data_IF_163749046654
#
_entry.id   IF_163749046654
#
_cell.length_a   1.000
_cell.length_b   1.000
_cell.length_c   1.000
_cell.angle_alpha   90.00
_cell.angle_beta   90.00
_cell.angle_gamma   90.00
#
_symmetry.space_group_name_H-M   'P 1'
#
loop_
_entity.id
_entity.type
_entity.pdbx_description
1 polymer ?
#
# COMPACT_ATOMS: atom_id res chain seq x y z
N UNK A 1 -27.68 -20.96 13.68
CA UNK A 1 -26.24 -20.93 13.47
C UNK A 1 -25.73 -19.88 14.57
N UNK A 2 -24.66 -20.27 15.23
CA UNK A 2 -24.00 -19.19 15.54
C UNK A 2 -22.96 -18.19 14.80
N UNK A 3 -23.38 -16.84 14.81
CA UNK A 3 -23.12 -16.01 14.39
C UNK A 3 -21.32 -15.95 14.51
N UNK A 4 -20.59 -15.87 13.44
CA UNK A 4 -19.29 -15.35 13.25
C UNK A 4 -19.10 -14.31 13.60
N UNK A 5 -18.29 -13.87 14.61
CA UNK A 5 -18.31 -12.80 15.15
C UNK A 5 -15.66 -12.64 15.51
N UNK A 6 -16.11 -11.61 15.21
CA UNK A 6 -14.66 -11.39 15.40
C UNK A 6 -14.46 -10.11 16.55
N UNK A 7 -14.29 -10.11 17.99
CA UNK A 7 -14.09 -9.39 18.76
C UNK A 7 -15.16 -8.40 19.21
N UNK A 8 -16.90 -8.86 19.16
CA UNK A 8 -18.20 -8.49 18.39
C UNK A 8 -18.63 -8.20 17.30
N UNK A 9 -17.59 -7.65 16.67
CA UNK A 9 -18.28 -7.53 14.92
C UNK A 9 -18.76 -8.38 14.50
N UNK A 10 -19.90 -8.44 13.73
CA UNK A 10 -20.83 -9.18 12.88
C UNK A 10 -20.27 -9.65 11.68
N UNK A 11 -19.74 -10.33 11.41
CA UNK A 11 -19.84 -10.93 9.64
C UNK A 11 -21.06 -10.49 8.75
N UNK A 12 -20.64 -9.91 7.63
CA UNK A 12 -21.71 -9.46 6.71
C UNK A 12 -21.27 -9.95 5.78
N UNK A 13 -20.20 -9.94 5.29
CA UNK A 13 -19.18 -10.84 4.18
C UNK A 13 -17.71 -10.84 3.32
N UNK A 14 -17.40 -11.58 3.23
CA UNK A 14 -16.12 -11.56 2.68
C UNK A 14 -15.98 -10.72 1.40
N UNK A 15 -15.21 -9.63 1.32
CA UNK A 15 -14.68 -9.00 0.89
C UNK A 15 -13.55 -9.01 -0.40
N UNK A 16 -12.60 -9.64 0.50
CA UNK A 16 -11.52 -10.68 -0.58
C UNK A 16 -10.05 -11.03 0.33
N UNK A 17 -9.49 -11.91 -0.58
CA UNK A 17 -8.39 -12.45 0.62
C UNK A 17 -7.31 -12.51 -0.27
N UNK A 18 -5.92 -12.30 0.50
CA UNK A 18 -4.81 -12.46 -0.05
C UNK A 18 -3.91 -12.93 0.90
N UNK A 19 -2.21 -12.90 0.38
CA UNK A 19 -1.31 -13.94 1.12
C UNK A 19 -1.41 -13.34 2.69
N UNK A 20 -1.28 -11.94 2.85
CA UNK A 20 -1.63 -11.43 4.22
C UNK A 20 -2.94 -11.68 5.31
N UNK A 21 -4.05 -12.29 4.49
CA UNK A 21 -5.40 -12.57 5.37
C UNK A 21 -6.34 -12.17 4.40
N UNK A 22 -7.70 -12.61 5.58
CA UNK A 22 -8.75 -11.98 4.33
C UNK A 22 -9.73 -10.70 5.01
N UNK A 23 -9.99 -10.02 4.07
CA UNK A 23 -10.73 -8.73 4.41
C UNK A 23 -12.40 -9.03 4.25
N UNK A 24 -13.22 -8.91 5.63
CA UNK A 24 -14.70 -8.99 5.63
C UNK A 24 -15.27 -7.85 5.82
N UNK A 25 -16.00 -7.41 5.50
CA UNK A 25 -17.20 -6.60 5.61
C UNK A 25 -18.09 -6.20 6.84
N UNK A 26 -18.04 -6.14 8.15
CA UNK A 26 -18.56 -6.53 9.61
C UNK A 26 -19.64 -5.19 10.03
N UNK A 27 -20.20 -5.66 10.74
CA UNK A 27 -20.88 -4.55 11.62
C UNK A 27 -20.69 -4.30 13.21
N UNK A 28 -20.34 -3.27 13.53
CA UNK A 28 -19.90 -2.85 14.99
C UNK A 28 -21.21 -2.95 15.50
N UNK A 29 -21.06 -2.64 17.28
CA UNK A 29 -22.12 -3.37 17.90
C UNK A 29 -22.78 -1.96 18.40
N UNK A 30 -22.56 -1.10 18.02
CA UNK A 30 -22.86 0.16 17.67
C UNK A 30 -23.60 0.77 16.54
N UNK A 31 -23.64 -0.46 15.66
CA UNK A 31 -24.14 -0.26 14.04
C UNK A 31 -23.39 0.19 13.09
N UNK A 32 -22.28 0.81 13.02
CA UNK A 32 -21.23 1.11 11.85
C UNK A 32 -20.78 -0.04 11.40
N UNK A 33 -20.28 0.06 10.15
CA UNK A 33 -19.59 -0.51 9.06
C UNK A 33 -18.25 -0.43 9.66
N UNK A 34 -17.47 -1.71 9.57
CA UNK A 34 -16.03 -1.74 10.12
C UNK A 34 -15.50 -3.05 8.81
N UNK A 35 -14.25 -2.70 8.47
CA UNK A 35 -13.51 -3.76 8.12
C UNK A 35 -12.69 -4.48 8.49
N UNK A 36 -12.47 -5.73 8.63
CA UNK A 36 -11.89 -6.68 9.48
C UNK A 36 -11.13 -7.30 8.72
N UNK A 37 -9.94 -7.38 8.73
CA UNK A 37 -8.53 -8.19 8.25
C UNK A 37 -7.92 -8.89 8.98
N UNK A 38 -8.55 -10.63 8.73
CA UNK A 38 -8.44 -11.59 9.80
C UNK A 38 -7.03 -12.05 9.11
N UNK A 39 -5.97 -12.21 9.50
CA UNK A 39 -3.96 -12.21 9.61
C UNK A 39 -4.12 -13.50 9.10
N UNK A 40 -3.06 -13.55 8.25
CA UNK A 40 -2.47 -15.23 7.95
C UNK A 40 -1.36 -15.25 8.80
N UNK A 41 -1.40 -16.24 10.23
CA UNK A 41 0.25 -16.02 10.86
C UNK A 41 1.13 -16.34 10.28
N UNK A 42 1.09 -17.58 8.85
CA UNK A 42 2.34 -17.70 8.75
C UNK A 42 2.88 -16.48 7.57
N UNK A 43 1.87 -15.41 7.17
CA UNK A 43 2.04 -14.75 6.27
C UNK A 43 2.79 -13.35 6.52
N UNK A 44 2.66 -13.25 7.89
CA UNK A 44 2.79 -11.80 8.68
C UNK A 44 3.99 -11.95 9.69
N UNK A 45 4.88 -10.68 9.87
CA UNK A 45 5.18 -10.64 11.69
C UNK A 45 4.50 -9.99 12.25
N UNK A 46 4.14 -10.79 13.42
CA UNK A 46 3.00 -10.22 14.44
C UNK A 46 3.29 -9.19 15.51
N UNK A 47 4.38 -9.24 15.69
CA UNK A 47 5.88 -8.40 16.58
C UNK A 47 5.45 -7.56 16.18
N UNK A 48 5.91 -6.76 14.96
CA UNK A 48 6.52 -5.29 14.33
C UNK A 48 4.49 -4.96 13.73
N UNK A 49 3.48 -6.07 13.36
CA UNK A 49 2.35 -5.62 13.51
C UNK A 49 2.16 -4.65 14.09
N UNK A 50 1.71 -5.71 15.85
CA UNK A 50 1.60 -5.43 16.94
C UNK A 50 1.78 -4.16 17.48
N UNK A 51 3.52 -3.91 17.22
CA UNK A 51 4.08 -2.55 17.74
C UNK A 51 3.41 -1.10 17.29
N UNK A 52 3.23 -1.40 15.40
CA UNK A 52 2.57 -0.58 14.33
C UNK A 52 1.46 -0.03 14.70
N UNK A 53 0.46 -1.23 15.46
CA UNK A 53 -0.84 -1.19 15.93
C UNK A 53 -0.53 -0.06 16.63
N UNK A 54 0.10 -0.47 17.94
CA UNK A 54 0.03 0.28 19.39
C UNK A 54 0.37 1.87 18.83
N UNK A 55 1.36 2.10 18.10
CA UNK A 55 1.82 2.88 17.69
C UNK A 55 1.12 4.04 17.17
N UNK A 56 -0.05 3.46 16.10
CA UNK A 56 -1.17 4.36 15.43
C UNK A 56 -2.19 4.72 16.83
N UNK A 57 -2.83 3.71 17.28
CA UNK A 57 -3.71 3.94 18.53
C UNK A 57 -3.07 5.01 19.37
N UNK A 58 -1.87 5.61 19.63
CA UNK A 58 -1.38 6.26 20.51
C UNK A 58 -1.32 8.10 19.55
N UNK A 59 -1.44 7.92 17.99
CA UNK A 59 -1.10 8.62 17.48
C UNK A 59 -2.70 9.82 17.45
N UNK A 60 -2.55 10.93 17.13
CA UNK A 60 -3.47 11.78 16.82
C UNK A 60 -4.18 11.10 15.72
N UNK A 61 -5.99 11.75 15.57
CA UNK A 61 -6.15 11.29 13.99
C UNK A 61 -6.25 11.89 12.90
N UNK A 62 -5.81 11.52 11.75
CA UNK A 62 -5.04 12.20 10.46
C UNK A 62 -6.73 12.06 9.39
N UNK A 63 -6.93 12.93 8.94
CA UNK A 63 -7.99 13.09 8.05
C UNK A 63 -7.00 12.23 6.42
N UNK A 64 -5.83 12.05 6.01
CA UNK A 64 -5.56 11.27 5.07
C UNK A 64 -4.91 9.97 5.60
N UNK A 65 -5.70 9.33 6.78
CA UNK A 65 -5.49 7.89 6.85
C UNK A 65 -6.17 6.93 7.36
N UNK A 66 -6.76 5.54 6.97
CA UNK A 66 -7.83 5.34 7.47
C UNK A 66 -7.34 4.53 8.82
N UNK A 67 -8.59 5.17 9.87
CA UNK A 67 -8.06 4.65 10.97
C UNK A 67 -7.98 3.17 11.59
N UNK A 68 -7.91 2.97 12.60
CA UNK A 68 -7.71 1.46 12.80
C UNK A 68 -8.20 1.68 14.73
N UNK A 69 -8.99 1.25 14.27
CA UNK A 69 -10.19 0.69 15.91
C UNK A 69 -9.74 -0.15 16.65
N UNK A 70 -9.25 -1.63 16.11
CA UNK A 70 -8.82 -2.72 17.26
C UNK A 70 -8.53 -2.97 16.47
N UNK A 71 -7.23 -4.05 17.84
CA UNK A 71 -5.92 -5.23 16.85
C UNK A 71 -6.24 -6.34 17.87
N UNK A 72 -5.84 -7.55 17.10
CA UNK A 72 -5.33 -8.60 18.49
C UNK A 72 -4.53 -9.45 17.51
N UNK A 73 -2.93 -9.35 18.15
CA UNK A 73 -1.72 -10.29 17.23
C UNK A 73 -1.34 -11.19 18.57
N UNK A 74 -2.19 -11.34 19.70
CA UNK A 74 -1.29 -11.73 20.86
C UNK A 74 -1.94 -13.35 20.97
N UNK A 75 -3.05 -13.74 20.54
CA UNK A 75 -4.11 -14.80 20.33
C UNK A 75 -4.56 -14.95 19.00
N UNK A 76 -4.45 -16.43 18.08
CA UNK A 76 -5.68 -16.16 17.34
C UNK A 76 -7.46 -16.33 17.54
N UNK A 77 -8.32 -15.59 16.70
CA UNK A 77 -7.75 -15.29 15.54
C UNK A 77 -7.37 -14.23 15.41
N UNK A 78 -6.16 -13.75 14.64
CA UNK A 78 -5.28 -12.44 14.46
C UNK A 78 -6.05 -11.18 14.00
N UNK A 79 -6.15 -10.21 13.97
CA UNK A 79 -7.06 -9.32 13.15
C UNK A 79 -6.76 -7.56 13.77
N UNK A 80 -6.70 -7.26 12.44
CA UNK A 80 -6.81 -5.70 12.72
C UNK A 80 -8.35 -5.15 12.04
N UNK A 81 -9.45 -4.66 12.67
CA UNK A 81 -10.00 -3.48 12.25
C UNK A 81 -10.15 -2.16 12.28
N UNK A 82 -10.85 -1.69 10.98
CA UNK A 82 -10.12 -0.39 10.49
C UNK A 82 -11.83 0.09 10.14
N UNK A 83 -11.60 1.51 9.78
CA UNK A 83 -13.44 2.08 9.46
C UNK A 83 -13.43 1.71 7.98
N UNK A 84 -14.74 1.20 7.44
CA UNK A 84 -15.17 1.17 6.32
C UNK A 84 -15.13 2.45 5.26
N UNK A 85 -14.27 1.85 3.98
CA UNK A 85 -14.39 2.86 3.14
C UNK A 85 -15.54 2.65 2.24
N UNK A 86 -16.52 3.32 2.14
CA UNK A 86 -17.67 2.94 1.49
C UNK A 86 -17.84 3.19 0.39
N UNK A 87 -16.65 4.22 -0.46
CA UNK A 87 -16.44 4.03 -1.78
C UNK A 87 -15.71 3.05 -2.47
N UNK A 88 -15.21 2.40 -1.46
CA UNK A 88 -14.28 1.20 -1.97
C UNK A 88 -13.05 1.43 -3.04
N UNK A 89 -13.41 2.54 -3.81
CA UNK A 89 -12.60 2.73 -4.94
C UNK A 89 -11.16 2.80 -4.46
N UNK A 90 -10.06 2.87 -4.83
CA UNK A 90 -8.28 2.70 -5.05
C UNK A 90 -8.31 3.43 -6.21
N UNK A 91 -6.42 4.20 -5.71
CA UNK A 91 -5.53 4.45 -7.02
C UNK A 91 -6.03 3.18 -7.76
N UNK A 92 -5.80 2.39 -7.40
CA UNK A 92 -5.84 0.87 -8.78
C UNK A 92 -6.79 0.85 -9.22
N UNK A 93 -7.69 1.74 -9.27
CA UNK A 93 -9.40 1.60 -10.16
C UNK A 93 -8.79 2.81 -11.12
N UNK A 94 -8.24 3.79 -11.18
CA UNK A 94 -7.44 5.14 -12.11
C UNK A 94 -6.43 4.21 -13.23
N UNK A 95 -6.66 4.67 -14.40
CA UNK A 95 -6.03 4.32 -15.59
C UNK A 95 -4.22 4.98 -15.22
N UNK A 96 -4.09 5.73 -13.95
CA UNK A 96 -2.70 6.31 -13.88
C UNK A 96 -2.55 7.54 -15.06
N UNK A 97 -1.59 8.50 -15.36
CA UNK A 97 -1.78 9.50 -15.82
C UNK A 97 -2.48 10.51 -15.83
N UNK A 98 -2.71 10.91 -14.15
CA UNK A 98 -4.07 11.92 -14.33
C UNK A 98 -3.17 13.23 -14.47
N UNK A 99 -4.32 13.97 -15.29
CA UNK A 99 -3.32 15.66 -15.40
C UNK A 99 -2.55 15.99 -13.77
N UNK A 100 -1.43 16.46 -14.19
CA UNK A 100 -0.65 17.06 -13.08
C UNK A 100 -1.65 18.22 -12.03
N UNK A 101 -2.21 18.99 -12.34
CA UNK A 101 -3.43 19.83 -11.86
C UNK A 101 -3.82 18.99 -10.77
N UNK A 102 -4.64 18.17 -10.90
CA UNK A 102 -5.37 16.70 -10.38
C UNK A 102 -4.55 16.40 -9.37
N UNK A 103 -3.36 15.53 -9.86
CA UNK A 103 -2.56 14.30 -9.33
C UNK A 103 -2.10 15.08 -7.74
N UNK A 104 -1.35 16.55 -8.17
CA UNK A 104 -0.87 17.45 -6.96
C UNK A 104 -1.33 17.63 -5.87
N UNK A 105 -2.48 18.04 -5.33
CA UNK A 105 -3.53 17.93 -4.27
C UNK A 105 -3.44 16.32 -3.44
N UNK A 106 -3.40 14.96 -4.31
CA UNK A 106 -3.55 14.13 -4.20
C UNK A 106 -2.25 13.92 -3.55
N UNK A 107 -1.26 14.02 -4.28
CA UNK A 107 0.26 13.53 -3.84
C UNK A 107 0.50 14.45 -2.22
N UNK A 108 0.00 15.88 -2.53
CA UNK A 108 0.16 16.40 -1.03
C UNK A 108 0.12 15.53 -0.09
N UNK A 109 -1.84 15.42 0.06
CA UNK A 109 -2.28 14.45 1.11
C UNK A 109 -1.64 13.35 1.19
N UNK A 110 -1.31 12.33 -0.01
CA UNK A 110 -0.30 11.29 0.59
C UNK A 110 1.11 11.72 1.76
N UNK A 111 1.46 12.78 1.12
CA UNK A 111 3.04 12.93 2.06
C UNK A 111 3.05 13.35 3.18
N UNK A 112 1.40 14.04 3.47
CA UNK A 112 1.25 14.20 4.90
C UNK A 112 0.57 13.29 5.53
N UNK A 113 -0.04 12.49 5.17
CA UNK A 113 -0.62 11.40 6.20
C UNK A 113 0.78 10.35 6.19
N UNK A 114 1.93 9.82 5.13
CA UNK A 114 2.83 9.22 5.51
C UNK A 114 3.59 9.83 6.60
N UNK A 115 3.61 11.43 7.01
CA UNK A 115 4.77 12.49 7.73
C UNK A 115 4.42 12.22 8.87
N UNK A 116 3.08 12.05 9.00
CA UNK A 116 2.01 12.31 10.35
C UNK A 116 2.22 10.43 10.96
N UNK A 117 2.55 9.72 9.96
CA UNK A 117 2.39 8.38 10.45
C UNK A 117 4.30 8.03 10.97
N UNK A 118 5.13 8.46 10.47
CA UNK A 118 6.39 8.34 10.41
C UNK A 118 6.72 9.23 11.93
N UNK A 119 6.16 10.64 11.74
CA UNK A 119 6.48 11.19 13.25
C UNK A 119 6.07 10.32 14.51
N UNK A 120 5.35 9.74 14.30
CA UNK A 120 4.60 8.93 15.09
C UNK A 120 5.07 7.86 15.31
N UNK A 121 6.07 7.22 14.72
CA UNK A 121 6.98 5.84 14.47
C UNK A 121 6.20 4.37 13.78
N UNK A 122 5.08 5.05 12.92
CA UNK A 122 4.34 4.18 12.39
C UNK A 122 4.47 3.67 11.19
N UNK A 123 5.37 2.91 10.75
CA UNK A 123 5.78 2.76 9.22
C UNK A 123 4.65 1.78 8.37
N UNK A 124 4.66 2.42 7.38
CA UNK A 124 3.61 1.76 6.02
C UNK A 124 4.16 0.34 5.60
N UNK A 125 5.19 0.44 5.05
CA UNK A 125 5.99 -0.71 4.18
C UNK A 125 5.26 -1.46 3.12
N UNK A 126 3.89 -1.27 2.91
CA UNK A 126 3.74 -1.69 1.94
C UNK A 126 2.62 0.02 1.11
N UNK A 127 2.84 0.79 0.49
CA UNK A 127 2.29 1.64 0.17
C UNK A 127 2.29 1.47 -1.17
N UNK A 128 1.44 1.59 -1.77
CA UNK A 128 0.63 1.41 -3.68
C UNK A 128 -0.87 1.30 -3.72
N UNK A 129 -1.18 1.41 -5.03
CA UNK A 129 -2.20 2.38 -5.34
C UNK A 129 -3.39 1.78 -4.84
N UNK A 130 -3.24 0.42 -4.90
CA UNK A 130 -4.71 -0.65 -4.16
C UNK A 130 -4.61 0.02 -2.74
N UNK A 131 -3.47 0.17 -1.87
CA UNK A 131 -4.00 0.57 -0.46
C UNK A 131 -3.86 2.35 0.25
N UNK A 132 -3.89 3.14 -0.87
CA UNK A 132 -5.05 4.01 -0.92
C UNK A 132 -6.20 4.01 -1.55
N UNK A 133 -7.41 4.30 -0.97
CA UNK A 133 -8.66 5.18 -1.00
C UNK A 133 -8.76 5.96 -1.96
N UNK A 134 -9.83 6.54 -2.65
CA UNK A 134 -10.56 7.55 -2.73
C UNK A 134 -11.65 7.95 -2.61
N UNK A 135 -11.98 8.74 -2.30
CA UNK A 135 -13.09 9.51 -1.64
C UNK A 135 -13.75 10.90 -2.67
N UNK A 136 -15.25 10.39 -3.31
CA UNK A 136 -15.27 11.94 -4.19
C UNK A 136 -16.30 12.42 -2.91
N UNK A 137 -15.84 13.68 -2.53
CA UNK A 137 -16.97 14.99 -2.11
C UNK A 137 -17.24 16.21 -2.91
N UNK A 138 -16.79 17.30 -2.00
CA UNK A 138 -16.72 18.22 -2.63
C UNK A 138 -14.98 18.36 -3.30
N UNK A 139 -14.36 17.85 -3.75
CA UNK A 139 -13.06 17.19 -4.21
C UNK A 139 -12.71 15.51 -4.01
N UNK A 140 -11.66 15.60 -4.58
CA UNK A 140 -11.01 13.94 -4.67
C UNK A 140 -10.26 13.74 -3.26
N UNK A 141 -10.72 13.39 -2.55
CA UNK A 141 -9.53 13.35 -1.45
C UNK A 141 -8.97 11.39 -1.41
N UNK A 142 -7.87 11.07 -0.77
CA UNK A 142 -7.12 10.12 -0.61
C UNK A 142 -7.28 9.65 0.71
N UNK A 143 -7.52 8.25 1.27
CA UNK A 143 -7.18 7.98 2.44
C UNK A 143 -6.15 6.45 2.01
N UNK A 144 -4.70 6.79 2.87
CA UNK A 144 -4.21 5.53 3.31
C UNK A 144 -4.54 4.81 4.31
N UNK A 145 -4.45 2.90 3.61
CA UNK A 145 -4.68 2.37 4.09
C UNK A 145 -3.89 1.07 4.59
N UNK A 146 -4.42 -0.21 5.18
CA UNK A 146 -3.83 -1.61 5.01
C UNK A 146 -2.15 -0.89 5.17
N UNK A 147 -1.51 -0.35 6.32
CA UNK A 147 -0.45 0.12 6.52
C UNK A 147 0.23 -1.58 7.68
N UNK A 148 1.69 -1.63 7.60
CA UNK A 148 2.08 -2.78 8.67
C UNK A 148 1.98 -4.30 8.01
N UNK A 149 1.49 -4.67 7.13
CA UNK A 149 1.76 -6.14 6.24
C UNK A 149 2.62 -6.63 5.48
N UNK A 150 3.50 -5.43 5.02
CA UNK A 150 4.64 -5.38 3.99
C UNK A 150 5.59 -6.16 3.89
N UNK A 151 5.66 -6.91 3.38
CA UNK A 151 7.10 -8.18 2.79
C UNK A 151 7.53 -8.64 3.91
N UNK A 152 7.05 -8.46 5.18
CA UNK A 152 7.59 -9.42 6.71
C UNK A 152 7.14 -10.50 6.97
N UNK A 153 6.38 -11.33 6.22
CA UNK A 153 6.35 -12.73 6.63
C UNK A 153 7.26 -13.18 5.88
N UNK A 154 7.37 -14.62 6.18
CA UNK A 154 8.54 -15.36 5.75
C UNK A 154 7.66 -15.95 4.40
N UNK A 155 6.96 -15.53 3.89
CA UNK A 155 6.09 -16.08 2.59
C UNK A 155 5.98 -14.99 1.57
N UNK A 156 7.79 -16.07 0.68
CA UNK A 156 8.21 -15.28 -0.42
C UNK A 156 7.21 -14.95 -1.67
N UNK A 157 5.60 -15.41 -1.27
CA UNK A 157 4.51 -15.65 -2.04
C UNK A 157 3.30 -14.28 -2.33
N UNK A 158 3.50 -13.44 -1.60
CA UNK A 158 2.90 -12.04 -1.27
C UNK A 158 2.49 -11.59 -3.00
N UNK A 159 0.90 -11.45 -3.12
CA UNK A 159 0.80 -11.76 -4.56
C UNK A 159 1.46 -10.58 -5.46
N UNK A 160 1.97 -10.98 -6.33
CA UNK A 160 3.35 -10.18 -7.16
C UNK A 160 2.81 -8.90 -8.08
N UNK A 161 1.63 -8.22 -7.88
CA UNK A 161 1.19 -7.31 -8.30
C UNK A 161 1.51 -5.93 -7.67
N UNK A 162 1.01 -4.69 -7.12
CA UNK A 162 1.45 -3.32 -6.78
C UNK A 162 2.43 -3.58 -5.87
N UNK A 163 2.36 -4.59 -4.83
CA UNK A 163 3.23 -4.94 -3.73
C UNK A 163 4.76 -4.91 -4.20
N UNK A 164 4.70 -5.34 -5.22
CA UNK A 164 6.24 -5.76 -5.82
C UNK A 164 6.61 -4.15 -6.68
N UNK A 165 5.72 -4.27 -7.43
CA UNK A 165 5.81 -3.20 -8.66
C UNK A 165 6.02 -1.85 -8.06
N UNK A 166 6.01 -1.28 -6.82
CA UNK A 166 6.19 -0.18 -6.36
C UNK A 166 7.49 -0.26 -4.88
N UNK A 167 7.60 -1.57 -5.01
CA UNK A 167 8.70 -2.00 -4.09
C UNK A 167 10.31 -1.14 -4.23
N UNK A 168 11.15 -0.67 -3.55
CA UNK A 168 12.62 -0.88 -3.84
C UNK A 168 13.44 -2.12 -3.94
N UNK A 169 14.34 -1.81 -4.75
CA UNK A 169 15.06 -3.42 -5.29
C UNK A 169 15.54 -3.76 -3.67
N UNK A 170 16.30 -2.93 -2.66
CA UNK A 170 16.53 -3.60 -1.81
C UNK A 170 15.30 -3.94 -0.66
N UNK A 171 14.11 -3.81 -0.62
CA UNK A 171 12.87 -4.20 0.00
C UNK A 171 12.77 -6.13 -0.86
N UNK A 172 12.60 -5.87 -2.52
CA UNK A 172 13.04 -7.16 -3.00
C UNK A 172 14.23 -8.32 -2.64
N UNK A 173 15.24 -7.89 -2.69
CA UNK A 173 16.49 -8.41 -2.18
C UNK A 173 16.43 -8.81 -0.97
N UNK A 174 15.86 -8.19 -0.21
CA UNK A 174 15.75 -8.36 1.51
C UNK A 174 15.03 -9.87 2.30
N UNK A 175 16.19 -10.68 2.29
CA UNK A 175 15.85 -11.95 3.29
C UNK A 175 16.89 -10.75 4.91
N UNK A 176 17.05 -9.19 4.87
CA UNK A 176 17.66 -8.97 5.54
C UNK A 176 16.92 -8.01 6.19
N UNK A 177 17.49 -7.39 7.44
CA UNK A 177 17.14 -6.59 8.72
C UNK A 177 15.78 -5.55 8.92
N UNK A 178 14.60 -6.14 8.94
CA UNK A 178 13.25 -5.08 8.61
C UNK A 178 13.49 -4.38 10.08
N UNK A 179 14.32 -3.44 10.13
CA UNK A 179 14.14 -2.16 11.57
C UNK A 179 13.63 -0.87 10.86
N UNK A 180 12.80 -0.54 11.65
CA UNK A 180 12.07 0.45 11.78
C UNK A 180 12.45 1.89 10.70
N UNK A 181 14.07 1.82 10.53
CA UNK A 181 14.53 3.32 9.65
C UNK A 181 14.68 2.74 8.08
N UNK A 182 15.01 0.96 7.44
CA UNK A 182 14.96 0.82 6.31
C UNK A 182 13.10 0.81 6.31
N UNK A 183 12.23 0.62 6.85
CA UNK A 183 11.16 0.77 6.51
C UNK A 183 10.85 1.86 6.07
N UNK A 184 11.20 2.86 6.88
CA UNK A 184 10.66 4.46 6.94
C UNK A 184 11.23 4.74 5.08
N UNK A 185 12.76 4.25 4.87
CA UNK A 185 13.14 4.96 3.83
C UNK A 185 12.45 4.54 2.36
N UNK A 186 11.83 2.94 2.47
CA UNK A 186 11.08 2.30 1.75
C UNK A 186 9.58 3.07 1.31
N UNK A 187 9.38 3.44 2.39
CA UNK A 187 7.92 4.02 2.59
C UNK A 187 7.80 5.34 1.59
N UNK A 188 9.12 6.23 1.67
CA UNK A 188 9.63 7.02 0.76
C UNK A 188 10.20 7.18 -0.75
N UNK A 189 10.61 5.99 -0.78
CA UNK A 189 10.79 5.16 -2.40
C UNK A 189 8.99 5.03 -2.66
N UNK A 190 8.43 4.46 -2.17
CA UNK A 190 7.15 3.65 -2.43
C UNK A 190 6.63 4.93 -2.55
N UNK A 191 6.29 6.06 -2.27
CA UNK A 191 6.10 7.65 -2.56
C UNK A 191 5.61 8.18 -3.43
N UNK A 192 7.55 8.23 -3.92
CA UNK A 192 7.74 8.79 -4.96
C UNK A 192 7.33 7.54 -6.08
N UNK A 193 7.55 6.08 -6.26
CA UNK A 193 6.57 5.60 -7.09
C UNK A 193 5.45 5.85 -7.74
N UNK A 194 4.61 5.57 -6.43
CA UNK A 194 3.16 6.11 -6.38
C UNK A 194 2.91 6.93 -6.80
N UNK A 195 3.78 8.89 -6.57
CA UNK A 195 4.04 9.75 -7.28
C UNK A 195 3.63 9.93 -8.70
N UNK A 196 4.90 9.38 -9.21
CA UNK A 196 5.42 9.11 -10.56
C UNK A 196 4.62 8.47 -11.11
N UNK A 197 4.07 7.07 -10.85
CA UNK A 197 2.93 6.21 -11.60
C UNK A 197 1.71 7.04 -11.54
N UNK A 198 1.44 8.24 -10.46
CA UNK A 198 -0.14 8.71 -11.05
C UNK A 198 -0.04 10.02 -12.10
N UNK A 199 1.18 10.47 -12.41
CA UNK A 199 1.22 11.40 -13.07
C UNK A 199 1.97 10.72 -14.21
N UNK A 200 2.54 9.66 -14.79
CA UNK A 200 3.15 8.71 -15.81
C UNK A 200 2.19 8.00 -16.50
N UNK A 201 1.60 7.57 -15.95
CA UNK A 201 0.57 5.60 -16.15
C UNK A 201 1.72 4.90 -16.17
N UNK A 202 2.96 4.95 -15.51
CA UNK A 202 3.77 3.90 -15.91
C UNK A 202 4.93 3.96 -14.78
N UNK A 203 5.21 2.90 -13.96
CA UNK A 203 6.09 2.71 -13.08
C UNK A 203 7.78 3.41 -13.44
N UNK A 204 8.48 3.98 -12.39
CA UNK A 204 9.19 4.61 -12.68
C UNK A 204 10.66 3.39 -12.78
N UNK A 205 10.87 2.37 -12.78
CA UNK A 205 11.45 1.03 -12.47
C UNK A 205 10.71 0.04 -12.87
N UNK A 206 11.22 -1.11 -13.56
CA UNK A 206 10.82 -2.28 -13.60
C UNK A 206 9.59 -2.20 -14.77
N UNK A 207 9.06 -1.35 -15.19
CA UNK A 207 8.65 -1.79 -16.61
C UNK A 207 8.83 -2.61 -17.46
N UNK A 208 10.02 -3.21 -17.76
CA UNK A 208 10.42 -4.23 -18.76
C UNK A 208 9.61 -5.43 -18.41
N UNK A 209 10.40 -5.72 -16.87
CA UNK A 209 9.91 -7.00 -16.32
C UNK A 209 8.34 -6.78 -16.12
N UNK A 210 7.68 -6.16 -15.75
CA UNK A 210 6.12 -5.57 -15.84
C UNK A 210 5.93 -6.60 -17.12
N UNK A 211 6.08 -5.53 -18.26
CA UNK A 211 5.62 -5.72 -19.26
C UNK A 211 5.59 -7.39 -19.93
N UNK A 212 6.23 -7.66 -19.51
CA UNK A 212 7.04 -9.40 -19.60
C UNK A 212 5.89 -10.45 -18.94
N UNK A 213 5.66 -10.20 -17.62
CA UNK A 213 5.13 -10.63 -16.89
C UNK A 213 3.27 -10.44 -17.10
N UNK A 214 2.66 -9.23 -17.88
CA UNK A 214 1.63 -9.17 -17.96
C UNK A 214 1.26 -9.80 -19.78
N UNK A 215 2.35 -9.82 -20.36
CA UNK A 215 2.04 -10.94 -21.49
C UNK A 215 1.94 -12.18 -21.03
N UNK A 216 2.82 -13.02 -20.52
CA UNK A 216 2.76 -13.95 -19.88
C UNK A 216 1.15 -14.79 -19.08
N UNK A 217 0.76 -13.40 -18.43
CA UNK A 217 -0.71 -13.75 -17.74
C UNK A 217 -1.63 -13.78 -18.58
N UNK A 218 -1.21 -13.07 -19.86
CA UNK A 218 -2.21 -12.91 -20.99
C UNK A 218 -1.80 -14.21 -21.96
N UNK A 219 -1.18 -14.67 -22.38
CA UNK A 219 -0.84 -16.41 -22.51
C UNK A 219 -1.24 -17.14 -21.77
N UNK A 220 -1.31 -16.96 -20.45
CA UNK A 220 -1.78 -18.47 -19.21
C UNK A 220 -2.96 -18.53 -19.12
N UNK A 221 -3.83 -17.21 -20.07
CA UNK A 221 -5.30 -17.27 -19.48
C UNK A 221 -5.71 -16.62 -18.39
N UNK A 222 -4.78 -15.52 -17.82
CA UNK A 222 -5.38 -14.81 -16.94
C UNK A 222 -4.56 -15.70 -15.55
N UNK A 223 -4.18 -17.00 -15.62
CA UNK A 223 -3.85 -17.11 -13.96
C UNK A 223 -2.42 -16.62 -14.06
N UNK A 224 -2.22 -16.38 -12.64
CA UNK A 224 -0.90 -15.66 -11.82
C UNK A 224 -0.04 -16.40 -12.54
N UNK A 225 1.36 -15.67 -12.48
CA UNK A 225 2.17 -15.80 -12.91
C UNK A 225 3.59 -15.67 -11.84
N UNK A 226 4.40 -16.50 -11.30
CA UNK A 226 5.62 -16.20 -10.61
C UNK A 226 6.11 -15.24 -11.08
N UNK A 227 6.90 -14.75 -10.08
CA UNK A 227 7.27 -13.66 -10.36
C UNK A 227 8.89 -13.98 -9.47
N UNK A 228 9.79 -14.24 -9.77
CA UNK A 228 11.66 -14.23 -9.63
C UNK A 228 11.98 -12.61 -8.71
N UNK A 229 11.65 -12.23 -7.83
CA UNK A 229 12.06 -11.03 -6.71
C UNK A 229 13.57 -10.67 -7.23
N UNK A 230 14.19 -11.83 -7.09
CA UNK A 230 15.39 -11.67 -7.23
C UNK A 230 16.24 -10.92 -8.65
N UNK A 231 15.26 -11.45 -10.08
CA UNK A 231 15.59 -10.92 -11.50
C UNK A 231 14.75 -9.85 -11.37
N UNK A 232 13.31 -9.18 -10.85
CA UNK A 232 12.61 -8.26 -10.55
C UNK A 232 13.54 -7.01 -10.01
N UNK A 233 14.26 -7.61 -8.92
CA UNK A 233 14.96 -6.55 -8.02
C UNK A 233 16.25 -6.20 -8.74
N UNK A 234 17.25 -6.90 -9.71
CA UNK A 234 17.91 -6.83 -10.60
C UNK A 234 17.64 -5.98 -11.71
N UNK A 235 16.78 -6.08 -12.54
CA UNK A 235 16.11 -5.33 -12.99
C UNK A 235 15.61 -3.87 -12.74
N UNK A 236 15.06 -3.33 -11.58
CA UNK A 236 14.85 -1.90 -11.32
C UNK A 236 16.26 -1.83 -10.71
N UNK A 237 17.40 -2.60 -10.25
CA UNK A 237 18.80 -1.85 -9.67
C UNK A 237 19.62 -1.43 -11.01
N UNK A 238 19.21 -2.54 -11.94
CA UNK A 238 20.26 -1.93 -13.24
C UNK A 238 19.45 -1.41 -14.68
N UNK A 239 18.20 -1.31 -14.39
CA UNK A 239 17.80 -0.18 -15.42
C UNK A 239 17.44 1.67 -14.97
N UNK A 240 17.64 2.70 -15.79
CA UNK A 240 17.75 3.31 -15.97
C UNK A 240 16.30 3.58 -15.44
N UNK A 241 15.96 4.81 -14.35
CA UNK A 241 14.52 5.13 -14.44
C UNK A 241 14.16 5.58 -15.27
N UNK A 242 12.58 5.31 -15.46
CA UNK A 242 12.33 5.83 -16.97
C UNK A 242 11.91 7.93 -16.13
N UNK A 243 11.95 8.48 -17.63
CA UNK A 243 12.03 9.68 -17.41
C UNK A 243 10.65 10.37 -17.57
N UNK A 244 10.30 11.33 -17.45
CA UNK A 244 9.13 12.27 -17.08
C UNK A 244 8.63 12.36 -18.67
N UNK A 245 7.57 11.16 -19.01
CA UNK A 245 6.80 11.34 -20.12
C UNK A 245 5.74 12.38 -20.83
N UNK A 246 5.75 13.11 -19.99
CA UNK A 246 4.86 14.29 -20.09
C UNK A 246 5.61 15.92 -19.69
N UNK A 247 5.68 17.16 -20.43
CA UNK A 247 6.47 18.59 -20.19
C UNK A 247 5.64 18.61 -18.70
N UNK A 248 6.50 19.58 -18.10
CA UNK A 248 5.82 20.05 -16.43
C UNK A 248 4.62 21.10 -16.62
N UNK A 249 3.56 21.20 -16.41
CA UNK A 249 2.46 22.35 -16.25
C UNK A 249 2.90 23.79 -15.96
N UNK A 250 3.78 23.62 -15.45
CA UNK A 250 4.28 24.82 -14.75
C UNK A 250 6.26 24.55 -13.77
N UNK A 251 6.41 25.57 -13.66
CA UNK A 251 7.57 25.77 -12.98
C UNK A 251 7.83 25.22 -11.58
N UNK A 252 6.28 24.93 -10.83
CA UNK A 252 6.03 24.51 -9.47
C UNK A 252 5.96 23.20 -9.83
N UNK A 253 5.53 22.82 -10.66
CA UNK A 253 5.45 21.23 -11.05
C UNK A 253 6.69 20.73 -11.13
N UNK A 254 7.52 21.28 -12.30
CA UNK A 254 9.33 21.09 -12.14
C UNK A 254 9.60 21.02 -11.27
N UNK A 255 9.81 22.08 -9.94
CA UNK A 255 10.30 22.01 -8.97
C UNK A 255 9.69 20.73 -8.02
N UNK A 256 8.85 20.54 -8.10
CA UNK A 256 8.17 19.51 -7.60
C UNK A 256 8.08 18.18 -7.57
N UNK A 257 8.63 18.00 -8.95
CA UNK A 257 9.09 16.82 -9.37
C UNK A 257 10.50 16.50 -8.85
N UNK A 258 10.89 17.63 -9.00
CA UNK A 258 12.84 17.60 -8.27
C UNK A 258 12.38 16.43 -6.97
N UNK A 259 11.36 16.43 -6.17
CA UNK A 259 11.38 15.52 -4.93
C UNK A 259 10.36 14.34 -5.14
N UNK A 260 10.09 14.04 -6.28
CA UNK A 260 9.79 12.70 -6.49
C UNK A 260 11.13 12.13 -6.60
N UNK A 261 11.91 12.74 -7.83
CA UNK A 261 12.96 12.31 -7.95
C UNK A 261 14.49 11.82 -7.27
N UNK A 262 14.11 12.76 -6.16
CA UNK A 262 14.98 12.35 -4.75
C UNK A 262 14.52 11.42 -3.95
N UNK A 263 13.14 10.85 -3.90
CA UNK A 263 12.52 9.66 -3.11
C UNK A 263 13.12 8.41 -3.96
N UNK A 264 13.03 8.55 -5.73
CA UNK A 264 13.36 7.60 -6.42
C UNK A 264 14.95 7.30 -6.41
N UNK A 265 15.88 7.80 -5.67
CA UNK A 265 17.10 7.46 -5.23
C UNK A 265 17.19 6.89 -4.01
N UNK A 266 16.79 6.68 -3.13
CA UNK A 266 16.87 5.93 -1.74
C UNK A 266 16.65 4.67 -2.14
#
# INVERSE_FOLDING_TARGET
MSEVRFSGFQIVEEVGGGPTGVVFRCRGAAGGEVAVKRLNALGIDRERIGRNCRRFLNAPPHEGVVPIMEFQIDSAPYFIASDWVESGRRFSDLPGAVNERDAWPQIIRLAEALAHLHRHGVHHGNLHPGNVFVEMGDGIRCRVADFGPGLAGKVHHLNLGETAWFAPPEQLESSLHWDDGAIERWDVYRFGALAFWLINGVTPRGAEYRAARERQIEISGGRPVEVDMAALAADMASAEACGWMVEPADRECELRRRIIDQCLKL
#
